data_IF_630873179110
#
_entry.id   IF_630873179110
#
_cell.length_a   1.000
_cell.length_b   1.000
_cell.length_c   1.000
_cell.angle_alpha   90.00
_cell.angle_beta   90.00
_cell.angle_gamma   90.00
#
_symmetry.space_group_name_H-M   'P 1'
#
loop_
_entity.id
_entity.type
_entity.pdbx_description
1 polymer ?
#
# COMPACT_ATOMS: atom_id res chain seq x y z
N UNK A 1 -10.13 -35.71 -3.70
CA UNK A 1 -10.95 -35.03 -4.19
C UNK A 1 -10.72 -33.60 -4.01
N UNK A 2 -9.88 -32.83 -4.24
CA UNK A 2 -9.30 -31.33 -4.66
C UNK A 2 -8.35 -31.07 -5.27
N UNK A 3 -8.93 -30.42 -6.35
CA UNK A 3 -8.56 -29.74 -7.44
C UNK A 3 -10.19 -28.87 -7.81
N UNK A 4 -10.00 -27.76 -7.22
CA UNK A 4 -11.15 -26.86 -7.86
C UNK A 4 -10.86 -25.21 -7.70
N UNK A 5 -9.04 -24.86 -7.23
CA UNK A 5 -9.24 -23.82 -6.66
C UNK A 5 -8.33 -22.81 -7.80
N UNK A 6 -7.79 -23.14 -8.74
CA UNK A 6 -7.16 -22.85 -9.78
C UNK A 6 -7.45 -22.32 -10.94
N UNK A 7 -8.74 -22.81 -11.42
CA UNK A 7 -9.58 -22.33 -12.66
C UNK A 7 -9.72 -20.96 -12.39
N UNK A 8 -10.57 -20.58 -11.66
CA UNK A 8 -11.32 -19.04 -11.71
C UNK A 8 -10.17 -18.17 -12.30
N UNK A 9 -8.82 -18.40 -11.48
CA UNK A 9 -7.71 -16.82 -11.76
C UNK A 9 -7.25 -17.31 -12.97
N UNK A 10 -7.12 -18.39 -13.90
CA UNK A 10 -6.61 -18.16 -14.79
C UNK A 10 -7.70 -17.64 -15.88
N UNK A 11 -8.58 -18.03 -15.55
CA UNK A 11 -10.01 -17.82 -16.47
C UNK A 11 -10.26 -16.03 -16.34
N UNK A 12 -10.17 -15.19 -15.42
CA UNK A 12 -10.29 -14.01 -15.33
C UNK A 12 -9.21 -13.43 -16.10
N UNK A 13 -7.88 -13.58 -15.83
CA UNK A 13 -7.04 -13.36 -16.31
C UNK A 13 -6.87 -13.40 -17.83
N UNK A 14 -7.53 -14.01 -18.44
CA UNK A 14 -7.22 -14.88 -19.96
C UNK A 14 -8.67 -13.89 -20.87
N UNK A 15 -9.41 -13.51 -20.16
CA UNK A 15 -10.55 -12.31 -20.46
C UNK A 15 -10.30 -11.35 -20.59
N UNK A 16 -9.58 -10.51 -19.07
CA UNK A 16 -9.05 -9.21 -18.74
C UNK A 16 -7.97 -8.75 -19.97
N UNK A 17 -7.41 -9.66 -20.64
CA UNK A 17 -6.76 -9.51 -22.25
C UNK A 17 -7.25 -9.05 -23.18
N UNK A 18 -8.52 -9.38 -23.41
CA UNK A 18 -9.58 -9.08 -24.32
C UNK A 18 -10.18 -8.01 -24.33
N UNK A 19 -10.03 -6.90 -22.91
CA UNK A 19 -10.17 -5.88 -23.11
C UNK A 19 -9.60 -4.89 -23.53
N UNK A 20 -8.06 -5.16 -23.33
CA UNK A 20 -6.96 -4.31 -24.50
C UNK A 20 -7.34 -4.15 -25.96
N UNK A 21 -8.64 -4.81 -26.30
CA UNK A 21 -8.80 -4.68 -28.28
C UNK A 21 -10.11 -3.07 -28.19
N UNK A 22 -10.30 -2.68 -27.51
CA UNK A 22 -11.58 -1.46 -27.15
C UNK A 22 -11.96 -0.54 -25.90
N UNK A 23 -10.46 0.39 -25.58
CA UNK A 23 -10.55 1.77 -25.15
C UNK A 23 -10.01 2.94 -25.69
N UNK A 24 -9.73 4.17 -25.77
CA UNK A 24 -9.47 5.22 -26.12
C UNK A 24 -8.33 5.24 -25.23
N UNK A 25 -7.43 6.09 -26.38
CA UNK A 25 -6.30 6.89 -25.64
C UNK A 25 -6.64 8.44 -25.07
N UNK A 26 -5.86 8.56 -24.02
CA UNK A 26 -6.26 9.99 -23.16
C UNK A 26 -4.57 10.65 -23.74
N UNK A 27 -4.23 11.75 -24.09
CA UNK A 27 -2.79 12.43 -24.41
C UNK A 27 -2.86 13.48 -23.03
N UNK A 28 -1.86 12.99 -22.49
CA UNK A 28 -1.61 14.29 -21.14
C UNK A 28 -0.64 15.25 -22.24
N UNK A 29 -0.93 16.26 -22.11
CA UNK A 29 0.15 17.51 -22.09
C UNK A 29 -0.09 18.38 -21.18
N UNK A 30 0.74 18.61 -20.61
CA UNK A 30 1.18 20.01 -19.82
C UNK A 30 2.64 21.24 -19.72
N UNK A 31 2.06 22.18 -20.28
CA UNK A 31 3.18 23.21 -20.56
C UNK A 31 2.55 24.72 -19.78
N UNK A 32 3.60 25.33 -18.94
CA UNK A 32 3.76 26.42 -18.88
C UNK A 32 2.75 27.09 -17.78
N UNK A 33 3.76 28.10 -17.04
CA UNK A 33 4.97 28.95 -16.88
C UNK A 33 4.85 29.45 -15.35
N UNK A 34 6.14 29.77 -14.68
CA UNK A 34 6.23 29.92 -13.24
C UNK A 34 6.29 31.34 -13.21
N UNK A 35 5.63 31.88 -12.00
CA UNK A 35 6.10 33.57 -11.28
C UNK A 35 6.83 33.06 -10.23
N UNK A 36 7.60 34.17 -9.57
CA UNK A 36 8.35 34.33 -8.61
C UNK A 36 8.06 35.46 -7.69
N UNK A 37 8.03 34.95 -6.68
CA UNK A 37 7.87 35.88 -5.00
C UNK A 37 8.56 35.65 -3.95
N UNK A 38 9.41 36.58 -2.94
CA UNK A 38 10.41 36.88 -2.65
C UNK A 38 9.96 36.16 -1.03
N UNK A 39 11.70 35.63 -0.07
CA UNK A 39 11.38 34.71 1.52
C UNK A 39 11.29 36.21 2.59
N UNK A 40 10.46 35.65 3.49
CA UNK A 40 11.02 36.51 4.38
C UNK A 40 10.86 35.26 5.59
N UNK A 41 12.54 35.50 6.47
CA UNK A 41 13.34 35.14 7.51
C UNK A 41 12.35 35.19 9.07
N UNK A 42 12.00 34.14 10.17
CA UNK A 42 12.85 34.08 10.91
C UNK A 42 12.03 32.86 11.88
N UNK A 43 12.93 31.95 11.91
CA UNK A 43 13.23 30.88 13.24
C UNK A 43 13.20 31.28 14.15
N UNK A 44 12.35 30.99 15.50
CA UNK A 44 13.16 30.35 16.48
C UNK A 44 12.74 29.45 17.10
N UNK A 45 14.32 28.75 17.53
CA UNK A 45 14.16 27.32 18.16
C UNK A 45 13.53 27.22 19.30
N UNK A 46 12.34 25.88 19.87
CA UNK A 46 12.05 25.52 20.59
C UNK A 46 13.25 23.85 21.24
N UNK A 47 13.36 23.76 22.80
CA UNK A 47 14.52 23.06 23.03
C UNK A 47 13.49 21.51 23.24
N UNK A 48 14.58 20.56 23.29
CA UNK A 48 14.31 19.25 23.78
C UNK A 48 14.64 18.57 24.89
N UNK A 49 13.66 18.24 25.97
CA UNK A 49 13.96 17.62 27.19
C UNK A 49 13.71 16.04 27.02
N UNK A 50 14.75 15.63 27.96
CA UNK A 50 15.30 14.41 27.95
C UNK A 50 14.75 14.05 29.45
N UNK A 51 14.33 12.51 29.56
CA UNK A 51 14.80 11.03 29.35
C UNK A 51 13.95 10.32 30.17
N UNK A 52 13.73 9.40 29.88
CA UNK A 52 14.05 7.85 30.59
C UNK A 52 14.07 6.13 29.66
N UNK A 53 15.50 5.96 29.66
CA UNK A 53 15.40 4.68 28.92
C UNK A 53 15.41 3.14 29.66
N UNK A 54 14.72 2.23 29.44
CA UNK A 54 15.16 0.73 30.09
C UNK A 54 16.10 -0.24 29.17
N UNK A 55 16.91 -0.72 29.77
CA UNK A 55 17.96 -1.29 29.03
C UNK A 55 17.79 -2.87 28.36
N UNK A 56 18.06 -3.00 27.41
CA UNK A 56 18.59 -4.59 27.06
C UNK A 56 19.63 -4.44 26.14
N UNK A 57 20.62 -4.94 26.75
CA UNK A 57 21.29 -5.07 25.77
C UNK A 57 21.74 -5.80 24.33
N UNK A 58 21.31 -5.23 23.43
CA UNK A 58 22.37 -5.77 22.02
C UNK A 58 23.12 -4.65 21.48
N UNK A 59 24.34 -4.86 21.59
CA UNK A 59 25.28 -3.96 20.94
C UNK A 59 25.69 -4.31 19.44
N UNK A 60 25.09 -3.97 18.54
CA UNK A 60 25.54 -3.74 17.40
C UNK A 60 26.12 -1.93 17.17
N UNK A 61 27.31 -2.06 16.97
CA UNK A 61 27.39 -0.36 16.91
C UNK A 61 26.48 0.07 15.43
N UNK A 62 26.10 0.67 15.75
CA UNK A 62 25.40 1.30 14.55
C UNK A 62 26.05 2.59 14.67
N UNK A 63 26.90 2.76 13.55
CA UNK A 63 27.74 3.75 13.29
C UNK A 63 26.86 5.23 13.49
N UNK A 64 27.29 6.23 14.43
CA UNK A 64 26.43 7.23 14.74
C UNK A 64 25.71 7.62 13.89
N UNK A 65 24.02 7.89 13.45
CA UNK A 65 23.61 8.40 12.46
C UNK A 65 24.06 10.04 12.29
N UNK A 66 24.92 10.21 11.85
CA UNK A 66 25.82 11.95 11.51
C UNK A 66 24.53 12.72 10.68
N UNK A 67 23.78 13.45 11.32
CA UNK A 67 22.97 14.42 10.92
C UNK A 67 21.34 13.87 10.11
N UNK A 68 20.71 13.90 11.35
CA UNK A 68 19.07 13.59 10.92
C UNK A 68 18.77 15.02 9.34
N UNK A 69 18.77 14.13 8.03
CA UNK A 69 17.96 15.31 7.39
C UNK A 69 16.88 15.27 7.53
N UNK A 70 16.64 17.01 7.14
CA UNK A 70 14.62 16.72 7.29
C UNK A 70 14.50 16.93 5.83
N UNK A 71 13.71 16.05 5.70
CA UNK A 71 13.18 15.18 4.54
C UNK A 71 12.22 16.30 3.87
N UNK A 72 11.41 17.05 4.66
CA UNK A 72 10.96 18.03 4.05
C UNK A 72 10.97 19.39 3.44
N UNK A 73 12.10 19.56 3.55
CA UNK A 73 12.94 21.22 3.38
C UNK A 73 13.18 21.83 1.97
N UNK A 74 12.38 21.00 1.11
CA UNK A 74 12.49 21.31 -0.38
C UNK A 74 11.60 22.58 -0.62
N UNK A 75 11.76 24.00 -0.35
CA UNK A 75 11.23 24.63 -0.86
C UNK A 75 11.02 24.78 -2.06
N UNK A 76 11.59 24.48 -3.19
CA UNK A 76 10.92 24.73 -4.98
C UNK A 76 10.36 23.98 -5.55
N UNK A 77 9.16 22.89 -4.81
CA UNK A 77 8.55 22.52 -4.80
C UNK A 77 6.97 22.60 -4.02
N UNK A 78 6.58 23.66 -4.26
CA UNK A 78 5.38 23.58 -4.11
C UNK A 78 3.91 23.01 -3.37
N UNK A 79 4.38 21.33 -3.77
CA UNK A 79 3.38 20.06 -3.16
C UNK A 79 4.12 19.79 -2.02
N UNK A 80 5.52 19.87 -1.68
CA UNK A 80 6.07 20.17 -0.34
C UNK A 80 5.12 20.14 0.88
N UNK A 81 4.66 21.42 0.37
CA UNK A 81 3.87 22.34 1.64
C UNK A 81 4.56 22.59 3.38
N UNK A 82 6.18 22.79 2.82
CA UNK A 82 7.23 22.68 3.45
C UNK A 82 6.79 23.54 4.98
N UNK A 83 5.86 24.51 5.06
CA UNK A 83 5.52 24.99 6.35
C UNK A 83 4.59 24.40 7.13
N UNK A 84 4.13 23.81 6.75
CA UNK A 84 3.11 22.85 7.27
C UNK A 84 3.37 21.55 7.14
N UNK A 85 4.15 20.69 6.77
CA UNK A 85 4.40 19.66 6.63
C UNK A 85 4.86 18.83 7.62
N UNK A 86 5.22 19.69 8.51
CA UNK A 86 5.38 18.95 10.09
C UNK A 86 4.03 18.72 10.87
N UNK A 87 3.22 19.41 10.73
CA UNK A 87 1.63 19.11 10.96
C UNK A 87 0.80 18.49 10.37
N UNK A 88 0.92 18.33 8.77
CA UNK A 88 0.36 17.22 8.36
C UNK A 88 0.78 15.95 8.28
N UNK A 89 1.97 15.75 8.40
CA UNK A 89 2.58 14.38 9.46
C UNK A 89 2.14 13.55 10.71
N UNK A 90 2.13 15.01 11.56
CA UNK A 90 1.65 14.65 12.64
C UNK A 90 -0.07 14.27 12.55
N UNK A 91 -1.04 15.45 12.02
CA UNK A 91 -2.37 14.74 11.95
C UNK A 91 -2.59 13.52 11.48
N UNK A 92 -1.66 13.21 10.51
CA UNK A 92 -1.58 11.90 9.18
C UNK A 92 -1.26 10.82 10.80
N UNK A 93 -0.53 10.58 11.53
CA UNK A 93 -0.02 9.66 12.15
C UNK A 93 -1.31 9.89 13.40
N UNK A 94 -1.67 10.53 13.71
CA UNK A 94 -3.19 11.13 14.93
C UNK A 94 -4.08 10.66 14.29
N UNK A 95 -4.17 10.63 12.88
CA UNK A 95 -5.91 9.95 11.87
C UNK A 95 -5.78 8.13 11.53
N UNK A 96 -4.75 7.40 12.44
CA UNK A 96 -4.45 6.27 11.68
C UNK A 96 -5.85 5.42 12.21
N UNK A 97 -6.64 5.20 11.87
CA UNK A 97 -7.58 4.57 12.02
C UNK A 97 -7.42 3.21 11.52
N UNK A 98 -7.79 2.28 12.53
CA UNK A 98 -7.70 0.99 11.80
C UNK A 98 -9.05 -0.34 12.31
N UNK A 99 -9.11 -0.76 10.91
CA UNK A 99 -10.56 -1.73 10.90
C UNK A 99 -9.73 -2.63 12.30
N UNK A 100 -11.04 -3.60 12.59
CA UNK A 100 -11.52 -4.30 13.79
C UNK A 100 -9.86 -5.51 13.71
N UNK A 101 -9.37 -5.95 14.76
CA UNK A 101 -8.58 -6.94 13.86
C UNK A 101 -9.16 -8.52 14.26
N UNK A 102 -9.87 -8.22 14.31
CA UNK A 102 -10.63 -9.50 15.19
C UNK A 102 -12.03 -9.87 13.95
N UNK A 103 -12.23 -9.08 13.02
CA UNK A 103 -13.84 -9.06 12.29
C UNK A 103 -14.16 -9.95 11.70
N UNK A 104 -13.33 -11.20 11.69
CA UNK A 104 -13.15 -12.40 10.90
C UNK A 104 -13.63 -13.42 11.78
N UNK A 105 -13.12 -13.26 13.12
CA UNK A 105 -13.72 -14.78 14.18
C UNK A 105 -15.17 -14.06 14.90
N UNK A 106 -14.78 -12.79 15.57
CA UNK A 106 -16.38 -12.12 16.34
C UNK A 106 -17.62 -11.51 15.42
N UNK A 107 -17.56 -11.11 13.93
CA UNK A 107 -18.67 -10.38 13.14
C UNK A 107 -18.47 -11.46 12.00
N UNK A 108 -17.73 -11.86 11.11
CA UNK A 108 -18.24 -12.94 9.97
C UNK A 108 -18.29 -14.15 10.24
N UNK A 109 -19.09 -14.58 9.61
CA UNK A 109 -19.48 -16.41 10.00
C UNK A 109 -19.60 -16.92 8.51
N UNK A 110 -19.79 -16.06 7.23
CA UNK A 110 -19.73 -16.84 5.80
C UNK A 110 -18.31 -16.68 5.15
N UNK A 111 -18.11 -15.80 5.81
CA UNK A 111 -16.23 -15.24 4.98
C UNK A 111 -15.56 -15.59 5.51
N UNK A 112 -14.03 -15.83 5.06
CA UNK A 112 -12.85 -16.11 5.86
C UNK A 112 -11.60 -15.48 5.31
N UNK A 113 -10.42 -15.30 6.24
CA UNK A 113 -9.28 -14.61 5.71
C UNK A 113 -8.75 -15.14 4.01
N UNK A 114 -8.83 -16.55 4.12
CA UNK A 114 -8.69 -16.88 2.97
C UNK A 114 -9.38 -16.10 1.23
N UNK A 115 -10.78 -15.89 1.70
CA UNK A 115 -11.55 -15.54 0.60
C UNK A 115 -11.29 -14.08 0.70
N UNK A 116 -10.71 -13.12 1.42
CA UNK A 116 -10.53 -12.10 1.43
C UNK A 116 -9.10 -11.87 0.88
N UNK A 117 -8.39 -12.74 1.08
CA UNK A 117 -7.36 -12.53 0.37
C UNK A 117 -7.57 -12.72 -1.33
N UNK A 118 -8.05 -13.33 -1.46
CA UNK A 118 -8.75 -13.86 -2.89
C UNK A 118 -9.47 -12.90 -3.55
N UNK A 119 -10.30 -11.93 -2.82
CA UNK A 119 -11.08 -11.52 -3.03
C UNK A 119 -9.80 -9.78 -3.50
N UNK A 120 -9.00 -9.63 -2.49
CA UNK A 120 -8.06 -8.70 -2.52
C UNK A 120 -6.97 -8.97 -3.79
N UNK A 121 -6.63 -9.93 -3.83
CA UNK A 121 -5.73 -10.72 -5.34
C UNK A 121 -6.39 -10.41 -6.38
N UNK A 122 -7.17 -10.45 -6.59
CA UNK A 122 -8.96 -9.75 -7.89
C UNK A 122 -8.93 -8.24 -7.93
N UNK A 123 -8.81 -7.71 -7.18
CA UNK A 123 -8.73 -6.44 -6.91
C UNK A 123 -7.73 -5.47 -7.31
N UNK A 124 -6.52 -6.40 -7.14
CA UNK A 124 -5.20 -5.82 -7.73
C UNK A 124 -5.21 -6.11 -8.87
N UNK A 125 -5.81 -7.00 -10.02
CA UNK A 125 -6.02 -7.34 -11.34
C UNK A 125 -7.01 -6.09 -11.88
N UNK A 126 -7.81 -5.98 -11.19
CA UNK A 126 -9.03 -4.72 -11.70
C UNK A 126 -8.88 -3.67 -11.27
N UNK A 127 -7.15 -3.21 -10.49
CA UNK A 127 -6.86 -1.52 -10.62
C UNK A 127 -5.79 -1.86 -11.37
N UNK A 128 -4.86 -2.67 -11.46
CA UNK A 128 -3.87 -2.86 -12.90
C UNK A 128 -5.00 -2.58 -14.21
N UNK A 129 -5.95 -3.08 -14.31
CA UNK A 129 -6.68 -3.24 -15.88
C UNK A 129 -7.35 -1.63 -16.08
N UNK A 130 -7.88 -0.81 -15.14
CA UNK A 130 -8.08 0.15 -15.05
C UNK A 130 -6.71 1.31 -15.18
N UNK A 131 -5.44 0.61 -14.52
CA UNK A 131 -4.38 1.57 -14.60
C UNK A 131 -4.87 2.77 -13.39
N UNK A 132 -5.72 1.95 -12.09
CA UNK A 132 -5.52 2.82 -11.08
C UNK A 132 -4.19 3.38 -10.27
N UNK A 133 -4.41 4.44 -9.71
CA UNK A 133 -3.38 4.59 -8.70
C UNK A 133 -3.32 3.73 -8.02
N UNK A 134 -1.91 3.27 -6.74
CA UNK A 134 -2.06 2.49 -5.64
C UNK A 134 -2.61 3.02 -5.05
N UNK A 135 -2.69 4.24 -4.66
CA UNK A 135 -4.03 5.29 -3.53
C UNK A 135 -5.41 4.53 -3.21
N UNK A 136 -5.54 4.21 -4.09
CA UNK A 136 -6.94 4.14 -4.92
C UNK A 136 -7.63 2.68 -4.42
N UNK A 137 -6.00 1.47 -4.62
CA UNK A 137 -6.27 0.42 -4.25
C UNK A 137 -6.21 0.40 -2.50
N UNK A 138 -5.20 1.01 -2.10
CA UNK A 138 -5.31 1.02 -0.92
C UNK A 138 -6.16 1.76 0.52
N UNK A 139 -7.29 2.61 -0.72
CA UNK A 139 -8.21 3.49 0.05
C UNK A 139 -9.17 1.93 -0.31
N UNK A 140 -9.78 1.23 -1.54
CA UNK A 140 -10.54 0.36 -1.59
C UNK A 140 -10.06 -0.54 -0.51
N UNK A 141 -9.71 -1.23 -0.21
CA UNK A 141 -9.34 -2.21 1.15
C UNK A 141 -8.99 -1.85 2.03
N UNK A 142 -9.03 -0.69 2.63
CA UNK A 142 -9.79 -0.16 4.10
C UNK A 142 -10.68 -0.09 4.09
N UNK A 143 -11.18 0.44 3.18
CA UNK A 143 -13.11 0.57 3.00
C UNK A 143 -14.11 -0.57 3.07
N UNK A 144 -13.26 -2.14 2.55
CA UNK A 144 -13.67 -3.36 2.65
C UNK A 144 -13.42 -3.84 4.50
N UNK A 145 -12.49 -3.73 4.97
CA UNK A 145 -11.85 -4.30 6.22
C UNK A 145 -13.15 -3.56 6.93
N UNK A 146 -12.85 -2.25 7.11
CA UNK A 146 -13.71 -1.42 7.59
C UNK A 146 -15.70 -1.56 7.94
N UNK A 147 -16.09 -1.93 7.15
CA UNK A 147 -16.91 -2.48 6.37
C UNK A 147 -17.71 -4.02 6.92
N UNK A 148 -16.82 -4.85 6.81
CA UNK A 148 -16.52 -5.72 7.37
C UNK A 148 -16.20 -5.91 8.78
N UNK A 149 -15.63 -4.73 9.48
CA UNK A 149 -15.67 -4.84 10.73
C UNK A 149 -17.21 -4.71 11.55
N UNK A 150 -18.03 -4.35 11.17
CA UNK A 150 -19.16 -4.20 11.62
C UNK A 150 -20.63 -4.44 11.05
N UNK A 151 -20.35 -5.56 9.76
CA UNK A 151 -21.30 -5.77 9.05
C UNK A 151 -21.16 -7.32 8.58
N UNK A 152 -21.91 -8.13 9.06
CA UNK A 152 -22.24 -9.65 8.22
C UNK A 152 -22.40 -9.73 6.95
N UNK A 153 -21.42 -9.97 6.18
CA UNK A 153 -21.03 -10.42 4.84
C UNK A 153 -21.29 -11.75 4.30
N UNK A 154 -22.12 -12.08 3.02
CA UNK A 154 -22.12 -13.35 2.76
C UNK A 154 -21.64 -13.62 2.13
N UNK A 155 -20.79 -14.36 1.68
CA UNK A 155 -19.76 -14.61 0.26
C UNK A 155 -20.07 -14.57 -0.72
N UNK A 156 -21.39 -14.62 -1.16
CA UNK A 156 -21.84 -14.41 -2.58
C UNK A 156 -21.92 -12.87 -3.18
N UNK A 157 -21.84 -12.12 -2.17
CA UNK A 157 -22.11 -10.67 -2.04
C UNK A 157 -20.60 -10.38 -1.88
N UNK A 158 -19.69 -11.22 -1.60
CA UNK A 158 -17.94 -10.22 -1.09
C UNK A 158 -17.73 -9.47 -2.24
N UNK A 159 -17.78 -10.13 -3.30
CA UNK A 159 -17.21 -9.22 -4.83
C UNK A 159 -17.65 -7.78 -5.27
N UNK A 160 -19.29 -8.04 -4.76
CA UNK A 160 -20.39 -6.80 -4.79
C UNK A 160 -19.53 -5.83 -3.99
N UNK A 161 -19.26 -6.33 -2.85
CA UNK A 161 -18.47 -5.37 -1.65
C UNK A 161 -16.97 -4.68 -1.73
N UNK A 162 -16.52 -5.70 -2.82
CA UNK A 162 -14.76 -5.08 -3.36
C UNK A 162 -15.48 -4.51 -4.59
N UNK A 163 -16.05 -4.49 -5.16
CA UNK A 163 -16.22 -3.63 -6.85
C UNK A 163 -16.48 -2.48 -6.18
N UNK A 164 -17.97 -2.52 -5.29
CA UNK A 164 -18.31 -1.03 -5.00
C UNK A 164 -17.20 -0.38 -4.33
N UNK A 165 -16.40 -0.89 -2.80
CA UNK A 165 -15.34 0.08 -2.13
C UNK A 165 -14.51 0.56 -3.26
N UNK A 166 -13.86 -0.36 -4.48
CA UNK A 166 -12.86 0.41 -5.79
C UNK A 166 -13.35 1.57 -6.36
N UNK A 167 -15.33 1.55 -6.47
CA UNK A 167 -15.74 2.44 -6.87
C UNK A 167 -15.87 3.72 -6.43
N UNK A 168 -15.85 3.60 -5.25
CA UNK A 168 -15.89 4.96 -3.91
C UNK A 168 -14.55 5.25 -3.99
N UNK A 169 -13.49 4.17 -3.92
CA UNK A 169 -12.14 4.97 -3.96
C UNK A 169 -11.90 5.70 -5.52
N UNK A 170 -12.04 5.59 -6.42
CA UNK A 170 -12.01 5.74 -7.75
C UNK A 170 -12.62 6.97 -7.82
N UNK A 171 -14.11 7.63 -7.16
CA UNK A 171 -14.37 8.93 -7.13
C UNK A 171 -13.84 9.83 -6.23
N UNK A 172 -12.81 8.90 -5.12
CA UNK A 172 -11.95 9.91 -4.31
C UNK A 172 -10.61 10.04 -4.75
N UNK A 173 -9.97 9.23 -5.16
CA UNK A 173 -8.45 9.54 -5.34
C UNK A 173 -7.99 9.79 -6.90
N UNK A 174 -9.04 9.66 -7.89
CA UNK A 174 -8.57 9.41 -9.56
C UNK A 174 -9.07 10.51 -9.85
N UNK A 175 -8.37 11.33 -10.78
CA UNK A 175 -8.92 12.28 -11.70
C UNK A 175 -10.12 12.02 -12.80
N UNK A 176 -9.97 10.74 -13.30
CA UNK A 176 -10.90 10.28 -13.59
C UNK A 176 -12.00 9.05 -13.68
N UNK A 177 -13.08 8.66 -12.52
CA UNK A 177 -13.15 7.83 -12.46
C UNK A 177 -13.88 6.95 -13.46
N UNK A 178 -13.74 6.03 -13.60
CA UNK A 178 -14.49 5.21 -14.39
C UNK A 178 -16.08 4.85 -13.91
N UNK A 179 -17.22 4.85 -15.55
CA UNK A 179 -18.49 4.61 -15.09
C UNK A 179 -18.69 3.98 -14.20
N UNK A 180 -19.97 3.42 -13.15
CA UNK A 180 -20.44 2.28 -13.04
C UNK A 180 -20.67 1.29 -13.78
N UNK A 181 -21.32 1.70 -15.24
CA UNK A 181 -21.08 0.22 -16.27
C UNK A 181 -19.81 -0.74 -16.46
N UNK A 182 -18.62 0.25 -16.10
CA UNK A 182 -17.25 -0.63 -16.52
C UNK A 182 -17.33 -1.66 -14.87
N UNK A 183 -17.88 -1.10 -13.83
CA UNK A 183 -17.59 -1.79 -12.59
C UNK A 183 -18.74 -3.27 -12.67
N UNK A 184 -19.81 -3.26 -13.23
CA UNK A 184 -20.89 -4.27 -14.04
C UNK A 184 -20.21 -5.13 -15.03
N UNK A 185 -19.32 -4.70 -15.54
CA UNK A 185 -18.82 -5.01 -16.84
C UNK A 185 -17.64 -6.30 -16.41
N UNK A 186 -16.97 -5.74 -15.80
CA UNK A 186 -15.55 -6.55 -15.12
C UNK A 186 -15.92 -6.76 -13.78
N UNK A 187 -17.09 -7.24 -13.35
CA UNK A 187 -17.92 -8.35 -12.92
C UNK A 187 -18.29 -9.53 -13.80
N UNK A 188 -18.03 -9.63 -14.75
CA UNK A 188 -18.78 -10.18 -15.88
C UNK A 188 -20.45 -9.81 -16.20
N UNK A 189 -20.78 -8.63 -15.46
CA UNK A 189 -22.17 -8.60 -15.38
C UNK A 189 -23.05 -9.27 -14.28
N UNK A 190 -22.03 -9.99 -13.36
CA UNK A 190 -22.68 -10.88 -12.12
C UNK A 190 -23.62 -9.96 -11.49
N UNK A 191 -23.59 -8.85 -11.93
CA UNK A 191 -24.22 -7.73 -10.71
C UNK A 191 -24.82 -6.61 -11.41
N UNK A 192 -26.20 -5.93 -11.19
CA UNK A 192 -26.71 -4.83 -11.87
C UNK A 192 -26.01 -3.41 -11.39
N UNK A 193 -26.61 -2.85 -12.31
CA UNK A 193 -25.88 -1.41 -11.93
C UNK A 193 -26.71 -0.62 -10.65
N UNK A 194 -27.68 -1.00 -10.42
CA UNK A 194 -28.78 -0.77 -9.03
C UNK A 194 -28.26 -1.42 -8.09
N UNK A 195 -27.27 -2.64 -8.11
CA UNK A 195 -27.04 -3.24 -6.75
C UNK A 195 -25.80 -2.96 -6.69
N UNK A 196 -24.71 -2.41 -7.46
CA UNK A 196 -23.62 -1.84 -7.01
C UNK A 196 -23.68 -0.42 -6.72
N UNK A 197 -24.88 -0.11 -6.99
CA UNK A 197 -25.40 1.46 -6.57
C UNK A 197 -25.44 1.56 -4.86
N UNK A 198 -26.59 0.64 -4.49
CA UNK A 198 -27.27 0.49 -3.48
C UNK A 198 -26.39 -0.49 -2.31
N UNK A 199 -25.10 -1.09 -3.17
CA UNK A 199 -23.96 -1.52 -1.95
C UNK A 199 -22.75 0.14 -1.69
N UNK A 200 -22.65 0.75 -2.57
CA UNK A 200 -22.31 1.78 -2.67
C UNK A 200 -22.75 2.97 -0.81
N UNK A 201 -23.72 2.80 -1.28
CA UNK A 201 -24.97 3.90 -0.58
C UNK A 201 -24.71 3.27 0.70
N UNK A 202 -24.54 1.68 1.20
CA UNK A 202 -24.48 1.13 2.06
C UNK A 202 -23.22 1.26 2.54
N UNK A 203 -22.24 0.99 1.98
CA UNK A 203 -20.93 1.54 2.43
C UNK A 203 -20.27 3.04 2.81
N UNK A 204 -21.11 3.86 2.36
CA UNK A 204 -20.74 5.29 2.51
C UNK A 204 -21.63 5.59 4.06
N UNK A 205 -22.87 5.26 3.95
CA UNK A 205 -24.13 5.94 5.18
C UNK A 205 -22.99 4.91 6.33
N UNK A 206 -22.31 3.76 5.85
CA UNK A 206 -21.91 2.95 7.28
C UNK A 206 -20.86 3.57 7.80
N UNK A 207 -20.02 4.22 6.40
CA UNK A 207 -18.75 5.02 7.34
C UNK A 207 -18.85 6.11 7.01
N UNK A 208 -20.34 6.84 7.50
CA UNK A 208 -20.67 7.92 7.91
C UNK A 208 -20.20 9.20 6.69
N UNK A 209 -19.92 9.04 5.51
CA UNK A 209 -18.79 9.49 5.04
C UNK A 209 -17.61 10.08 5.02
N UNK A 210 -17.11 9.06 5.82
CA UNK A 210 -15.83 9.28 6.51
C UNK A 210 -14.83 8.52 5.47
N UNK A 211 -14.32 8.81 4.22
CA UNK A 211 -13.28 8.63 3.51
C UNK A 211 -11.82 8.33 3.52
N UNK A 212 -11.49 9.40 3.77
CA UNK A 212 -10.26 10.16 3.86
C UNK A 212 -9.69 8.98 4.70
N UNK A 213 -8.38 7.99 4.56
CA UNK A 213 -7.34 7.34 5.82
C UNK A 213 -6.26 7.41 5.32
N UNK A 214 -5.82 7.73 6.03
CA UNK A 214 -4.03 7.68 6.12
C UNK A 214 -3.83 5.82 5.39
N UNK A 215 -2.94 5.99 4.56
CA UNK A 215 -2.57 4.57 4.42
C UNK A 215 -1.14 4.13 4.25
N UNK A 216 -0.79 3.02 4.46
CA UNK A 216 1.03 2.79 3.82
C UNK A 216 1.29 3.50 3.03
N UNK A 217 0.43 3.73 2.02
CA UNK A 217 1.44 4.02 0.95
C UNK A 217 1.43 5.90 0.75
N UNK A 218 0.87 6.52 1.41
CA UNK A 218 0.95 7.75 1.89
C UNK A 218 2.24 7.90 2.68
N UNK A 219 2.54 6.65 4.04
CA UNK A 219 4.10 7.43 4.45
C UNK A 219 5.04 6.63 3.78
N UNK A 220 4.78 5.80 2.61
CA UNK A 220 6.04 5.27 2.19
C UNK A 220 6.44 5.97 1.38
N UNK A 221 5.60 7.04 0.77
CA UNK A 221 6.00 8.32 -0.03
C UNK A 221 6.80 9.42 0.60
N UNK A 222 6.68 9.20 1.90
CA UNK A 222 8.11 10.09 3.21
C UNK A 222 8.65 9.34 3.25
N UNK A 223 8.86 7.80 3.65
CA UNK A 223 9.90 7.27 4.50
C UNK A 223 11.23 7.07 3.10
N UNK A 224 10.68 6.54 1.63
CA UNK A 224 11.57 6.34 0.77
C UNK A 224 12.41 7.68 0.30
N UNK A 225 11.87 9.15 0.78
CA UNK A 225 13.01 9.94 0.88
C UNK A 225 13.50 10.11 1.92
N UNK A 226 13.34 9.69 3.17
CA UNK A 226 13.61 9.87 4.41
C UNK A 226 15.18 8.75 4.57
N UNK A 227 14.86 7.86 3.73
CA UNK A 227 15.76 6.74 3.17
C UNK A 227 17.23 6.71 2.59
N UNK A 228 17.36 7.75 2.21
CA UNK A 228 18.87 7.70 1.55
C UNK A 228 19.84 8.07 2.61
N UNK A 229 20.16 7.81 3.43
CA UNK A 229 21.46 7.58 3.87
C UNK A 229 22.85 6.97 3.67
N UNK A 230 22.50 6.09 2.75
CA UNK A 230 23.33 5.26 2.19
C UNK A 230 23.27 5.40 0.26
N UNK A 231 24.63 6.05 0.26
CA UNK A 231 24.82 6.63 -1.32
C UNK A 231 25.29 5.15 -2.32
N UNK A 232 24.52 3.88 -1.60
CA UNK A 232 25.27 2.84 -1.86
C UNK A 232 23.93 1.89 -3.34
N UNK A 233 22.78 2.30 -2.61
CA UNK A 233 21.36 1.70 -3.39
C UNK A 233 20.28 2.61 -4.33
N UNK A 234 20.36 2.34 -5.27
CA UNK A 234 19.23 3.03 -6.54
C UNK A 234 17.86 3.46 -5.62
N UNK A 235 17.55 4.75 -5.37
CA UNK A 235 16.49 5.16 -4.88
C UNK A 235 15.24 4.38 -5.52
N UNK A 236 15.28 4.13 -6.43
CA UNK A 236 14.00 3.72 -7.54
C UNK A 236 13.81 2.15 -7.03
N UNK A 237 15.21 1.44 -6.93
CA UNK A 237 14.76 0.14 -6.67
C UNK A 237 14.29 -0.29 -4.63
N UNK A 238 14.93 0.73 -3.89
CA UNK A 238 14.46 0.97 -2.93
C UNK A 238 12.92 1.08 -2.94
N UNK A 239 12.79 2.14 -3.62
CA UNK A 239 11.21 2.23 -3.73
C UNK A 239 10.23 1.01 -4.21
N UNK A 240 10.63 0.56 -5.48
CA UNK A 240 9.84 -0.79 -6.17
C UNK A 240 9.72 -1.62 -4.90
N UNK A 241 10.99 -2.15 -4.01
CA UNK A 241 10.77 -3.01 -3.38
C UNK A 241 9.76 -2.92 -2.23
N UNK A 242 10.10 -1.52 -1.75
CA UNK A 242 9.26 -1.37 -0.53
C UNK A 242 7.67 -1.02 -0.75
N UNK A 243 7.29 -0.50 -1.81
CA UNK A 243 5.87 -0.74 -2.19
C UNK A 243 5.33 -2.26 -2.62
N UNK A 244 6.24 -3.06 -3.19
CA UNK A 244 5.45 -4.52 -3.61
C UNK A 244 5.39 -5.11 -1.96
N UNK A 245 6.67 -4.81 -1.00
CA UNK A 245 6.45 -5.56 0.45
C UNK A 245 5.44 -4.61 1.09
N UNK A 246 4.56 -3.78 0.66
CA UNK A 246 3.62 -2.68 1.90
C UNK A 246 2.42 -3.40 1.01
N UNK A 247 2.49 -3.74 -0.40
CA UNK A 247 0.97 -4.69 -0.96
C UNK A 247 0.83 -5.68 -0.77
N UNK A 248 2.05 -6.55 -0.43
CA UNK A 248 1.53 -7.97 0.27
C UNK A 248 0.92 -7.64 1.78
N UNK A 249 1.20 -6.66 2.18
CA UNK A 249 0.34 -6.45 3.71
C UNK A 249 -1.31 -6.30 3.05
N UNK A 250 -1.38 -6.11 2.08
CA UNK A 250 -3.16 -5.79 2.05
C UNK A 250 -3.82 -7.41 2.10
N UNK A 251 -2.63 -8.06 1.55
CA UNK A 251 -3.83 -9.67 1.40
C UNK A 251 -3.70 -10.47 2.80
N UNK A 252 -2.65 -9.65 3.78
CA UNK A 252 -2.39 -10.55 4.54
C UNK A 252 -3.60 -10.05 5.72
N UNK A 253 -4.37 -10.85 5.96
CA UNK A 253 -5.10 -10.46 7.39
C UNK A 253 -4.81 -10.13 8.50
N UNK A 254 -3.77 -10.59 8.40
CA UNK A 254 -2.84 -10.56 10.26
C UNK A 254 -2.06 -9.58 10.32
N UNK A 255 -2.14 -8.66 8.83
CA UNK A 255 -1.11 -7.09 8.78
C UNK A 255 -1.97 -6.15 9.66
N UNK A 256 -3.55 -6.64 9.46
CA UNK A 256 -3.93 -5.27 10.17
C UNK A 256 -3.92 -4.96 11.43
N UNK A 257 -2.89 -5.87 12.20
CA UNK A 257 -2.60 -5.38 13.81
C UNK A 257 -1.68 -4.55 13.81
N UNK A 258 -0.96 -4.31 12.73
CA UNK A 258 -0.26 -2.97 12.39
C UNK A 258 -0.49 -1.63 12.55
N UNK A 259 -0.07 -0.84 12.61
CA UNK A 259 -0.43 0.84 11.81
C UNK A 259 0.04 0.90 10.00
N UNK A 260 -0.70 1.71 10.04
CA UNK A 260 -0.65 1.79 8.52
C UNK A 260 1.35 2.81 8.23
N UNK A 261 1.67 3.40 9.19
CA UNK A 261 3.25 3.97 9.57
C UNK A 261 3.80 2.78 10.02
N UNK A 262 4.12 1.82 10.62
CA UNK A 262 4.74 0.95 11.31
C UNK A 262 4.70 -0.27 9.53
N UNK A 263 3.53 -0.59 9.30
CA UNK A 263 3.81 -1.25 7.84
C UNK A 263 4.64 -0.72 7.01
N UNK A 264 4.85 0.66 6.98
CA UNK A 264 5.30 1.23 5.59
C UNK A 264 6.94 2.10 6.42
N UNK A 265 7.22 1.69 7.20
CA UNK A 265 8.89 1.89 7.93
C UNK A 265 9.06 0.42 8.12
N UNK A 266 8.50 -1.02 8.32
CA UNK A 266 8.75 -2.48 8.11
C UNK A 266 9.01 -2.31 6.34
N UNK A 267 8.59 -1.98 5.66
CA UNK A 267 8.47 -2.39 4.51
C UNK A 267 10.18 -1.84 3.86
N UNK A 268 10.36 -0.67 4.27
CA UNK A 268 11.31 0.14 3.82
C UNK A 268 12.54 -0.24 4.70
N UNK A 269 13.03 -1.13 5.73
CA UNK A 269 13.87 -1.26 6.97
C UNK A 269 14.36 -3.05 5.87
N UNK A 270 12.68 -3.77 5.32
CA UNK A 270 12.96 -5.06 4.91
C UNK A 270 13.72 -4.75 3.65
N UNK A 271 13.23 -3.57 3.24
CA UNK A 271 13.59 -3.54 1.45
C UNK A 271 15.17 -3.30 1.59
N UNK A 272 15.48 -2.28 2.06
CA UNK A 272 16.76 -2.13 2.56
C UNK A 272 17.49 -2.92 2.68
N UNK A 273 17.49 -4.04 3.68
CA UNK A 273 18.04 -5.12 4.07
C UNK A 273 18.14 -6.09 2.69
N UNK A 274 17.18 -6.23 1.90
CA UNK A 274 16.82 -7.48 0.96
C UNK A 274 18.38 -6.81 -0.40
N UNK A 275 18.23 -5.19 -0.06
CA UNK A 275 19.02 -4.81 -1.09
C UNK A 275 20.36 -4.92 -0.93
N UNK A 276 20.60 -4.81 0.72
CA UNK A 276 22.14 -4.66 1.06
C UNK A 276 22.61 -6.45 1.61
N UNK A 277 21.50 -6.93 1.08
CA UNK A 277 22.10 -8.74 1.73
C UNK A 277 23.08 -9.28 0.25
N UNK A 278 22.91 -8.69 -0.92
CA UNK A 278 23.86 -8.42 -2.25
C UNK A 278 25.55 -8.35 -1.79
N UNK A 279 25.82 -7.12 -0.62
CA UNK A 279 26.72 -7.06 -0.48
C UNK A 279 27.48 -7.31 1.29
N UNK A 280 26.65 -8.43 1.58
CA UNK A 280 27.04 -8.60 3.32
C UNK A 280 27.56 -10.56 3.00
N UNK A 281 28.97 -10.99 2.47
CA UNK A 281 28.99 -12.25 2.32
C UNK A 281 28.54 -13.09 3.46
N UNK A 282 28.54 -12.73 4.67
CA UNK A 282 27.89 -13.67 5.81
C UNK A 282 26.44 -14.50 5.78
N UNK A 283 25.93 -13.82 4.37
CA UNK A 283 24.04 -14.54 4.70
C UNK A 283 24.22 -15.64 3.05
N UNK A 284 25.33 -16.10 2.34
CA UNK A 284 25.20 -16.76 1.65
C UNK A 284 25.58 -17.88 2.34
N UNK A 285 26.11 -17.76 3.89
CA UNK A 285 26.54 -19.24 4.87
C UNK A 285 25.43 -19.61 5.78
N UNK A 286 24.33 -18.59 5.88
CA UNK A 286 23.12 -18.93 6.17
C UNK A 286 21.85 -19.60 5.65
N UNK A 287 21.96 -19.01 4.00
CA UNK A 287 21.22 -19.07 3.21
C UNK A 287 21.62 -20.71 2.76
N UNK A 288 22.53 -21.06 2.39
CA UNK A 288 23.29 -22.57 2.63
C UNK A 288 22.65 -23.22 3.66
N UNK A 289 22.57 -23.46 4.59
CA UNK A 289 22.38 -24.07 6.35
C UNK A 289 20.86 -24.32 5.91
N UNK A 290 20.26 -23.20 5.78
CA UNK A 290 18.76 -23.27 5.65
C UNK A 290 17.72 -23.72 5.02
N UNK A 291 18.32 -23.57 3.44
CA UNK A 291 17.70 -23.56 2.17
C UNK A 291 16.91 -25.16 2.32
N UNK A 292 15.88 -24.87 1.59
CA UNK A 292 15.12 -26.21 0.88
C UNK A 292 16.27 -27.13 -0.34
N UNK A 293 16.51 -28.06 0.28
CA UNK A 293 17.41 -29.06 -0.75
C UNK A 293 17.01 -28.66 -2.43
N UNK A 294 15.73 -28.03 -2.60
CA UNK A 294 14.76 -28.02 -3.99
C UNK A 294 15.65 -27.05 -4.65
N UNK A 295 16.66 -26.23 -3.96
CA UNK A 295 17.23 -25.10 -4.81
C UNK A 295 18.77 -25.32 -5.37
N UNK A 296 18.89 -25.25 -6.60
CA UNK A 296 20.12 -25.59 -7.21
C UNK A 296 21.27 -24.77 -6.56
N UNK A 297 22.22 -25.67 -6.22
CA UNK A 297 23.60 -24.72 -5.54
C UNK A 297 23.96 -23.83 -6.22
N UNK A 298 24.00 -24.05 -7.58
CA UNK A 298 24.49 -22.98 -8.27
C UNK A 298 23.99 -21.10 -8.34
N UNK A 299 23.04 -21.48 -7.41
CA UNK A 299 22.79 -19.88 -6.87
C UNK A 299 23.42 -19.77 -5.64
N UNK A 300 24.14 -19.98 -4.86
CA UNK A 300 24.68 -19.44 -4.25
C UNK A 300 26.38 -19.66 -4.14
N UNK A 301 26.86 -20.16 -5.58
CA UNK A 301 27.88 -19.62 -5.81
C UNK A 301 28.59 -18.14 -6.19
N UNK A 302 29.61 -17.77 -6.10
CA UNK A 302 30.22 -16.42 -6.27
C UNK A 302 30.35 -16.56 -7.78
N UNK A 303 29.86 -15.51 -8.82
CA UNK A 303 29.81 -15.33 -10.21
C UNK A 303 31.03 -14.47 -10.43
N UNK A 304 32.17 -14.97 -9.71
CA UNK A 304 33.27 -14.08 -9.78
C UNK A 304 34.60 -15.07 -9.89
N UNK A 305 35.23 -15.47 -10.18
CA UNK A 305 36.12 -16.07 -10.71
C UNK A 305 36.52 -16.95 -12.06
#
# INVERSE_FOLDING_TARGET
MQQNGRTHSATSAAKIAKIKKGSSTCIYNSGLPRSSVPASSNLKSCAVVSRNIYKRDILVEMKTIDKIVEVDDDFKDPQMCVSIACDIYKHLRASEKRPSTDFMEGIQKDINASMRATLIDWLVEVAEEYRLVPDTLYLAVNYIDRYLSGNVMNRQRLQLLGVSCVMIAVKYEEICAPQVEEFCYITENTYFKEEVLQMEAAVLNYMKFEMTAPTSKCFLRRFVRAAPGCNEVPSLQLECIANYLAELSLIEYSMLCYSPSLIAASAIFLAKYILLLSKRPWYKFVAKKNCPPSIPPEFFHNLSN
#
